data_IF_926670644851
#
_entry.id   IF_926670644851
#
_cell.length_a   1.000
_cell.length_b   1.000
_cell.length_c   1.000
_cell.angle_alpha   90.00
_cell.angle_beta   90.00
_cell.angle_gamma   90.00
#
_symmetry.space_group_name_H-M   'P 1'
#
loop_
_entity.id
_entity.type
_entity.pdbx_description
1 polymer ?
#
# COMPACT_ATOMS: atom_id res chain seq x y z
N UNK A 1 21.62 47.32 48.65
CA UNK A 1 22.60 48.20 48.46
C UNK A 1 23.78 48.11 47.62
N UNK A 2 23.80 49.05 46.40
CA UNK A 2 25.32 49.08 45.63
C UNK A 2 25.48 48.10 44.76
N UNK A 3 25.49 48.30 43.65
CA UNK A 3 26.11 49.49 42.71
C UNK A 3 25.85 48.86 41.50
N UNK A 4 25.47 50.09 40.37
CA UNK A 4 25.69 49.65 38.91
C UNK A 4 27.04 49.21 38.07
N UNK A 5 26.60 48.60 36.96
CA UNK A 5 27.32 49.51 35.80
C UNK A 5 26.93 49.06 34.20
N UNK A 6 26.35 49.56 33.81
CA UNK A 6 25.62 49.22 32.19
C UNK A 6 27.25 49.96 31.32
N UNK A 7 27.48 49.31 30.48
CA UNK A 7 28.55 49.57 29.13
C UNK A 7 27.91 49.19 28.06
N UNK A 8 27.34 49.99 27.69
CA UNK A 8 26.55 49.83 25.86
C UNK A 8 27.98 50.80 24.64
N UNK A 9 28.52 49.79 23.92
CA UNK A 9 28.90 50.88 23.04
C UNK A 9 29.17 50.01 21.60
N UNK A 10 28.71 50.05 20.70
CA UNK A 10 28.37 49.59 19.33
C UNK A 10 29.35 49.62 18.28
N UNK A 11 30.00 49.07 17.83
CA UNK A 11 30.74 49.56 15.97
C UNK A 11 31.21 47.94 15.56
N UNK A 12 30.35 48.31 14.14
CA UNK A 12 30.33 46.54 13.29
C UNK A 12 31.71 46.89 12.55
N UNK A 13 31.94 45.49 12.32
CA UNK A 13 33.26 45.38 11.02
C UNK A 13 32.33 43.66 10.38
N UNK A 14 32.15 43.99 8.80
CA UNK A 14 31.58 42.91 8.30
C UNK A 14 32.60 41.66 7.91
N UNK A 15 31.92 40.37 8.48
CA UNK A 15 32.22 39.19 7.90
C UNK A 15 31.13 38.32 7.01
N UNK A 16 31.45 37.93 5.92
CA UNK A 16 30.44 37.65 5.03
C UNK A 16 29.76 36.14 5.38
N UNK A 17 28.18 36.83 4.51
CA UNK A 17 27.24 35.14 4.75
C UNK A 17 27.57 34.41 5.39
N UNK A 18 26.96 33.60 6.44
CA UNK A 18 26.70 32.30 6.10
C UNK A 18 24.99 32.33 6.79
N UNK A 19 24.41 32.42 5.34
CA UNK A 19 23.04 31.82 5.43
C UNK A 19 22.92 30.48 5.92
N UNK A 20 22.63 30.37 7.14
CA UNK A 20 22.36 28.86 7.24
C UNK A 20 20.87 28.45 6.79
N UNK A 21 21.05 27.83 5.78
CA UNK A 21 20.17 27.72 4.94
C UNK A 21 18.95 26.78 5.72
N UNK A 22 17.74 27.08 6.08
CA UNK A 22 16.70 26.19 6.42
C UNK A 22 17.23 24.93 5.54
N UNK A 23 16.83 24.12 5.82
CA UNK A 23 16.85 22.84 5.66
C UNK A 23 15.45 22.67 5.88
N UNK A 24 14.53 22.95 5.10
CA UNK A 24 13.14 23.18 5.01
C UNK A 24 13.09 21.77 3.74
N UNK A 25 13.13 20.57 4.21
CA UNK A 25 12.54 19.35 3.63
C UNK A 25 11.24 19.25 3.68
N UNK A 26 11.28 19.29 1.83
CA UNK A 26 9.64 18.97 1.03
C UNK A 26 9.40 18.26 1.12
N UNK A 27 8.53 17.73 2.53
CA UNK A 27 8.68 16.36 2.57
C UNK A 27 7.40 15.74 3.47
N UNK A 28 6.51 16.27 3.77
CA UNK A 28 5.52 15.91 5.02
C UNK A 28 4.22 17.22 4.91
N UNK A 29 3.15 17.54 3.48
CA UNK A 29 2.28 18.18 3.63
C UNK A 29 1.31 16.10 3.13
N UNK A 30 0.93 15.41 4.69
CA UNK A 30 0.23 14.82 4.71
C UNK A 30 -1.12 15.31 4.44
N UNK A 31 -1.66 15.61 3.08
CA UNK A 31 -3.23 16.48 3.16
C UNK A 31 -3.77 15.49 3.90
N UNK A 32 -4.34 16.27 4.77
CA UNK A 32 -5.19 15.79 5.82
C UNK A 32 -6.65 15.18 5.28
N UNK A 33 -6.51 13.47 5.25
CA UNK A 33 -7.29 12.69 4.87
C UNK A 33 -9.12 13.50 5.85
N UNK A 34 -10.56 13.58 5.24
CA UNK A 34 -11.54 13.74 6.00
C UNK A 34 -11.60 11.99 6.27
N UNK A 35 -12.62 12.47 7.32
CA UNK A 35 -13.08 10.91 7.61
C UNK A 35 -14.03 11.26 6.43
N UNK A 36 -14.82 11.72 5.88
CA UNK A 36 -15.33 11.92 4.61
C UNK A 36 -14.64 10.91 3.66
N UNK A 37 -13.57 11.37 3.13
CA UNK A 37 -12.77 10.20 1.76
C UNK A 37 -12.64 8.90 1.99
N UNK A 38 -12.53 9.04 3.56
CA UNK A 38 -12.02 7.33 4.37
C UNK A 38 -13.41 6.42 4.32
N UNK A 39 -14.69 7.17 4.65
CA UNK A 39 -16.35 6.58 4.53
C UNK A 39 -16.79 6.29 2.48
N UNK A 40 -16.31 6.69 2.10
CA UNK A 40 -16.40 7.15 0.39
C UNK A 40 -15.62 6.00 -0.42
N UNK A 41 -14.14 5.88 0.19
CA UNK A 41 -13.50 4.55 -0.09
C UNK A 41 -14.05 3.11 0.43
N UNK A 42 -14.87 3.33 1.50
CA UNK A 42 -15.50 2.41 2.09
C UNK A 42 -16.47 1.89 1.42
N UNK A 43 -17.08 2.58 0.98
CA UNK A 43 -18.62 2.81 0.20
C UNK A 43 -17.80 2.17 -1.67
N UNK A 44 -16.91 3.14 -2.18
CA UNK A 44 -16.29 2.69 -2.81
C UNK A 44 -16.19 1.02 -3.72
N UNK A 45 -14.72 0.68 -2.29
CA UNK A 45 -14.74 -0.88 -1.80
C UNK A 45 -15.71 -2.12 -1.99
N UNK A 46 -16.90 -1.75 -1.39
CA UNK A 46 -18.45 -2.51 -0.99
C UNK A 46 -18.95 -2.58 -2.39
N UNK A 47 -18.98 -1.05 -3.36
CA UNK A 47 -19.55 -1.45 -4.36
C UNK A 47 -18.73 -2.21 -5.41
N UNK A 48 -17.46 -2.02 -5.60
CA UNK A 48 -16.91 -2.70 -6.55
C UNK A 48 -16.86 -4.60 -6.15
N UNK A 49 -16.70 -4.56 -4.57
CA UNK A 49 -16.55 -5.76 -4.20
C UNK A 49 -18.09 -6.63 -5.19
N UNK A 50 -18.98 -5.97 -4.96
CA UNK A 50 -20.48 -6.47 -5.61
C UNK A 50 -20.51 -6.40 -6.88
N UNK A 51 -19.90 -5.43 -7.54
CA UNK A 51 -19.43 -5.88 -9.07
C UNK A 51 -18.70 -6.56 -9.86
N UNK A 52 -17.85 -7.08 -9.06
CA UNK A 52 -17.12 -8.46 -9.41
C UNK A 52 -17.98 -9.52 -9.35
N UNK A 53 -19.09 -9.57 -7.74
CA UNK A 53 -20.10 -10.86 -7.99
C UNK A 53 -20.47 -10.44 -8.58
N UNK A 54 -21.23 -9.78 -9.35
CA UNK A 54 -22.22 -9.46 -9.86
C UNK A 54 -21.84 -10.04 -11.82
N UNK A 55 -20.36 -10.18 -12.04
CA UNK A 55 -19.88 -10.47 -13.00
C UNK A 55 -19.28 -11.61 -13.21
N UNK A 56 -20.23 -12.10 -13.73
CA UNK A 56 -19.85 -14.26 -14.32
C UNK A 56 -18.47 -14.22 -14.30
N UNK A 57 -17.72 -13.63 -14.95
CA UNK A 57 -16.48 -13.83 -15.60
C UNK A 57 -15.43 -13.16 -14.62
N UNK A 58 -16.04 -12.73 -13.49
CA UNK A 58 -14.78 -11.75 -12.87
C UNK A 58 -14.73 -13.00 -11.76
N UNK A 59 -13.23 -13.42 -10.79
CA UNK A 59 -13.91 -14.48 -9.83
C UNK A 59 -13.54 -13.56 -8.96
N UNK A 60 -14.48 -13.09 -7.87
CA UNK A 60 -14.90 -12.32 -7.18
C UNK A 60 -14.36 -12.63 -5.99
N UNK A 61 -14.01 -14.19 -5.56
CA UNK A 61 -13.50 -15.00 -4.39
C UNK A 61 -12.39 -14.58 -3.90
N UNK A 62 -11.46 -15.10 -5.45
CA UNK A 62 -10.04 -14.53 -5.77
C UNK A 62 -9.31 -13.12 -5.83
N UNK A 63 -10.19 -12.36 -5.97
CA UNK A 63 -9.68 -10.52 -6.22
C UNK A 63 -9.49 -9.78 -4.61
N UNK A 64 -8.65 -9.25 -4.23
CA UNK A 64 -8.56 -8.21 -2.95
C UNK A 64 -9.03 -6.81 -3.80
N UNK A 65 -9.80 -6.35 -2.85
CA UNK A 65 -10.19 -4.49 -3.41
C UNK A 65 -9.47 -3.72 -2.41
N UNK A 66 -8.48 -3.20 -2.92
CA UNK A 66 -8.00 -1.80 -1.99
C UNK A 66 -8.77 -0.03 -2.69
N UNK A 67 -9.00 0.13 -1.95
CA UNK A 67 -9.54 1.70 -2.26
C UNK A 67 -8.86 2.66 -1.75
N UNK A 68 -8.02 3.81 -2.30
CA UNK A 68 -7.44 5.04 -1.76
C UNK A 68 -8.01 6.14 -2.43
N UNK A 69 -8.48 7.28 -1.82
CA UNK A 69 -9.27 8.42 -2.84
C UNK A 69 -9.68 7.82 -3.63
N UNK A 70 -10.66 7.05 -4.37
CA UNK A 70 -11.17 6.97 -5.30
C UNK A 70 -9.99 5.84 -6.29
N UNK A 71 -8.98 5.84 -6.10
CA UNK A 71 -8.17 4.81 -6.66
C UNK A 71 -8.07 3.65 -5.80
N UNK A 72 -9.00 2.51 -7.10
CA UNK A 72 -8.98 1.05 -6.35
C UNK A 72 -7.55 0.48 -7.16
N UNK A 73 -7.26 -0.51 -6.25
CA UNK A 73 -6.26 -1.46 -6.52
C UNK A 73 -7.19 -2.32 -6.74
N UNK A 74 -6.71 -3.63 -7.47
CA UNK A 74 -7.20 -4.76 -7.38
C UNK A 74 -5.77 -5.70 -7.27
N UNK A 75 -5.71 -6.81 -6.30
CA UNK A 75 -4.66 -7.70 -6.06
C UNK A 75 -5.18 -9.02 -6.17
N UNK A 76 -3.88 -10.17 -6.13
CA UNK A 76 -4.90 -11.52 -6.15
C UNK A 76 -4.46 -12.34 -7.44
N UNK A 77 -4.83 -13.73 -7.77
CA UNK A 77 -4.65 -14.58 -8.52
C UNK A 77 -5.82 -14.69 -9.42
N UNK A 78 -5.40 -14.73 -11.04
CA UNK A 78 -6.93 -15.22 -11.51
C UNK A 78 -6.28 -15.87 -12.58
N UNK A 79 -7.29 -17.10 -13.33
CA UNK A 79 -7.08 -18.19 -13.99
C UNK A 79 -7.05 -17.87 -15.46
N UNK A 80 -7.08 -16.61 -15.54
CA UNK A 80 -6.81 -16.47 -17.22
C UNK A 80 -6.86 -14.91 -17.03
N UNK A 81 -6.13 -14.15 -18.59
CA UNK A 81 -6.37 -12.96 -19.25
C UNK A 81 -7.47 -12.32 -18.69
N UNK A 82 -8.31 -12.88 -19.84
CA UNK A 82 -10.35 -12.40 -19.66
C UNK A 82 -10.68 -12.41 -18.31
N UNK A 83 -10.45 -13.23 -17.29
CA UNK A 83 -10.77 -12.95 -16.12
C UNK A 83 -10.28 -11.82 -15.32
N UNK A 84 -9.12 -10.86 -16.05
CA UNK A 84 -8.22 -10.26 -15.22
C UNK A 84 -8.89 -8.65 -15.63
N UNK A 85 -9.20 -9.27 -17.42
CA UNK A 85 -9.62 -7.91 -17.78
C UNK A 85 -10.77 -7.46 -17.57
N UNK A 86 -11.94 -8.64 -17.31
CA UNK A 86 -13.30 -8.30 -16.77
C UNK A 86 -13.54 -7.69 -15.50
N UNK A 87 -12.21 -7.66 -14.11
CA UNK A 87 -12.40 -8.01 -13.24
C UNK A 87 -12.26 -6.03 -13.25
N UNK A 88 -11.28 -5.94 -14.30
CA UNK A 88 -11.02 -4.36 -14.39
C UNK A 88 -11.92 -3.42 -15.30
N UNK A 89 -12.31 -4.23 -15.67
CA UNK A 89 -13.65 -3.61 -16.51
C UNK A 89 -14.89 -3.11 -15.31
N UNK A 90 -14.97 -3.94 -14.60
CA UNK A 90 -16.54 -3.80 -13.97
C UNK A 90 -16.03 -3.21 -12.69
N UNK A 91 -14.70 -2.93 -12.37
CA UNK A 91 -14.00 -2.19 -10.81
C UNK A 91 -14.40 -0.79 -11.56
N UNK A 92 -14.22 -0.38 -12.76
CA UNK A 92 -14.25 0.86 -13.65
C UNK A 92 -15.28 1.23 -13.44
N UNK A 93 -16.47 0.99 -13.98
CA UNK A 93 -17.96 1.37 -14.02
C UNK A 93 -18.46 1.74 -13.00
N UNK A 94 -17.89 1.23 -11.64
CA UNK A 94 -18.23 1.60 -10.31
C UNK A 94 -18.26 3.07 -10.05
N UNK A 95 -19.33 3.67 -9.86
CA UNK A 95 -19.11 5.19 -9.50
C UNK A 95 -18.42 6.05 -8.74
N UNK A 96 -17.53 6.81 -8.54
CA UNK A 96 -16.78 7.44 -7.51
C UNK A 96 -15.67 6.41 -7.89
N UNK A 97 -14.95 5.17 -8.48
CA UNK A 97 -13.77 5.13 -9.10
C UNK A 97 -13.20 6.26 -9.79
N UNK A 98 -12.25 6.56 -9.39
CA UNK A 98 -11.52 7.58 -10.40
C UNK A 98 -9.74 6.98 -10.98
N UNK A 99 -9.78 5.73 -10.81
CA UNK A 99 -8.25 5.73 -11.24
C UNK A 99 -8.59 3.71 -10.74
N UNK A 100 -8.36 2.38 -11.79
CA UNK A 100 -8.24 1.22 -11.57
C UNK A 100 -6.76 0.67 -11.75
N UNK A 101 -6.10 0.41 -10.81
CA UNK A 101 -5.42 0.17 -10.92
C UNK A 101 -4.69 -1.91 -10.76
N UNK A 102 -4.71 -2.05 -12.15
CA UNK A 102 -4.77 -3.84 -12.18
C UNK A 102 -4.00 -4.59 -12.05
N UNK A 103 -3.72 -5.22 -10.52
CA UNK A 103 -2.10 -5.68 -10.08
C UNK A 103 -2.60 -7.30 -10.38
N UNK A 104 -3.32 -7.77 -10.54
CA UNK A 104 -4.34 -9.12 -10.43
C UNK A 104 -3.07 -10.01 -11.62
N UNK A 105 -2.62 -11.27 -11.10
CA UNK A 105 -1.51 -12.24 -11.35
C UNK A 105 -2.17 -13.26 -12.45
N UNK A 106 -1.80 -13.51 -13.72
CA UNK A 106 -2.49 -14.97 -14.22
C UNK A 106 -1.60 -16.44 -13.57
N UNK A 107 -2.42 -17.28 -13.43
CA UNK A 107 -1.75 -18.29 -12.84
C UNK A 107 -1.44 -18.69 -14.51
N UNK A 108 -0.60 -20.07 -14.35
CA UNK A 108 0.07 -20.07 -15.62
C UNK A 108 -0.94 -21.72 -15.66
N UNK A 109 -1.82 -21.61 -17.10
CA UNK A 109 -2.94 -22.83 -17.00
C UNK A 109 -2.10 -24.10 -17.05
N UNK A 110 -3.32 -24.84 -16.16
CA UNK A 110 -3.08 -26.20 -16.12
C UNK A 110 -2.32 -26.76 -14.77
N UNK A 111 -2.16 -26.43 -14.26
CA UNK A 111 -1.61 -25.93 -12.60
C UNK A 111 -3.36 -26.55 -11.31
N UNK A 112 -3.65 -27.04 -11.56
CA UNK A 112 -4.67 -27.81 -10.83
C UNK A 112 -4.13 -27.76 -9.15
N UNK A 113 -4.72 -26.72 -8.84
CA UNK A 113 -3.41 -27.23 -6.89
C UNK A 113 -4.99 -28.04 -5.88
N UNK A 114 -3.47 -28.89 -5.36
CA UNK A 114 -4.23 -29.87 -4.28
C UNK A 114 -4.26 -29.02 -3.01
N UNK A 115 -5.70 -29.62 -2.19
CA UNK A 115 -6.04 -28.29 -1.56
C UNK A 115 -4.85 -28.57 -0.56
N UNK A 116 -3.87 -29.33 0.06
CA UNK A 116 -2.68 -29.58 0.68
C UNK A 116 -2.12 -28.19 0.30
N UNK A 117 -1.78 -27.73 -0.97
CA UNK A 117 -0.40 -26.41 -1.48
C UNK A 117 -1.61 -25.90 -0.66
N UNK A 118 -2.56 -25.19 -0.92
CA UNK A 118 -3.36 -23.96 -0.46
C UNK A 118 -3.28 -23.76 0.62
N UNK A 119 -3.16 -25.11 1.94
CA UNK A 119 -3.32 -24.93 3.07
C UNK A 119 -1.42 -24.59 3.34
N UNK A 120 -1.01 -24.72 2.55
CA UNK A 120 0.58 -24.77 2.77
C UNK A 120 0.88 -23.06 2.42
N UNK A 121 0.61 -22.24 1.39
CA UNK A 121 0.10 -21.04 0.89
C UNK A 121 -0.21 -20.37 1.95
N UNK A 122 -1.66 -20.33 2.72
CA UNK A 122 -2.19 -20.08 3.59
C UNK A 122 -1.54 -19.62 4.97
N UNK A 123 -0.69 -20.57 5.64
CA UNK A 123 0.60 -20.67 6.49
C UNK A 123 1.73 -19.51 6.32
N UNK A 124 1.69 -19.64 4.89
CA UNK A 124 2.58 -18.50 4.63
C UNK A 124 2.52 -17.35 4.75
N UNK A 125 1.19 -17.05 3.89
CA UNK A 125 0.63 -15.93 4.10
C UNK A 125 0.19 -15.42 5.44
N UNK A 126 -0.12 -16.11 6.41
CA UNK A 126 -0.28 -15.62 8.29
C UNK A 126 1.24 -15.42 8.64
N UNK A 127 2.32 -16.13 7.99
CA UNK A 127 3.80 -16.18 8.58
C UNK A 127 4.45 -14.50 8.28
N UNK A 128 3.77 -14.16 7.22
CA UNK A 128 4.36 -12.73 6.14
C UNK A 128 3.81 -11.85 7.23
N UNK A 129 2.41 -11.76 7.15
CA UNK A 129 1.35 -11.13 7.96
C UNK A 129 1.89 -10.93 9.23
N UNK A 130 2.28 -11.76 9.83
CA UNK A 130 2.69 -11.69 11.89
C UNK A 130 4.10 -11.34 11.76
N UNK A 131 4.73 -11.28 10.64
CA UNK A 131 6.61 -10.08 10.75
C UNK A 131 6.48 -9.24 10.37
N UNK A 132 5.56 -8.85 9.23
CA UNK A 132 4.70 -7.10 8.85
C UNK A 132 4.41 -6.84 10.34
N UNK A 133 3.52 -7.10 10.29
CA UNK A 133 3.13 -6.64 11.82
C UNK A 133 3.86 -6.27 12.87
N UNK A 134 4.19 -7.33 13.39
CA UNK A 134 5.24 -7.06 14.18
C UNK A 134 6.48 -6.09 14.21
N UNK A 135 7.13 -6.02 12.74
CA UNK A 135 8.37 -5.08 12.68
C UNK A 135 7.70 -3.90 12.34
N UNK A 136 7.42 -3.80 11.26
CA UNK A 136 6.62 -2.90 10.23
C UNK A 136 5.57 -1.52 10.66
N UNK A 137 5.24 -2.06 12.44
CA UNK A 137 4.10 -1.69 13.45
C UNK A 137 2.55 -1.92 12.96
N UNK A 138 1.61 -1.97 13.69
CA UNK A 138 0.19 -2.19 13.22
C UNK A 138 -0.22 -1.38 12.10
N UNK A 139 -0.04 0.03 12.33
CA UNK A 139 -0.43 0.83 11.05
C UNK A 139 0.02 -0.13 9.61
N UNK A 140 0.75 -0.43 9.55
CA UNK A 140 1.46 -1.14 8.02
C UNK A 140 0.83 -2.64 7.92
N UNK A 141 0.56 -2.73 8.86
CA UNK A 141 0.04 -4.67 8.82
C UNK A 141 -1.23 -4.19 8.05
N UNK A 142 -2.76 -2.80 8.34
CA UNK A 142 -3.73 -3.00 7.91
C UNK A 142 -3.92 -2.39 6.71
N UNK A 143 -2.61 -1.90 6.06
CA UNK A 143 -2.33 -0.48 5.02
C UNK A 143 -2.01 -2.07 4.03
N UNK A 144 -1.38 -3.01 4.05
CA UNK A 144 -0.62 -3.95 2.85
C UNK A 144 -1.33 -5.16 3.47
N UNK A 145 -2.13 -5.77 2.05
CA UNK A 145 -2.72 -6.81 1.79
C UNK A 145 -1.38 -7.82 1.11
N UNK A 146 -1.55 -9.45 2.12
CA UNK A 146 -0.73 -9.90 1.64
C UNK A 146 -1.34 -11.30 0.65
N UNK A 147 -1.08 -11.83 -0.49
CA UNK A 147 -1.95 -12.92 -1.25
C UNK A 147 -0.78 -13.90 -1.44
N UNK A 148 -0.48 -15.27 -1.29
CA UNK A 148 0.50 -16.14 -1.55
C UNK A 148 -0.34 -17.21 -2.80
N UNK A 149 0.18 -17.22 -3.77
CA UNK A 149 0.70 -18.26 -4.58
C UNK A 149 1.24 -19.48 -5.27
N UNK A 150 1.21 -20.72 -4.52
CA UNK A 150 2.78 -21.62 -4.72
C UNK A 150 3.98 -20.91 -4.30
N UNK A 151 3.84 -20.39 -3.52
CA UNK A 151 4.90 -19.83 -2.61
C UNK A 151 5.17 -18.06 -2.91
N UNK A 152 4.85 -17.79 -4.00
CA UNK A 152 4.94 -16.57 -4.55
C UNK A 152 3.68 -15.14 -3.41
N UNK A 153 4.46 -14.66 -3.20
CA UNK A 153 3.99 -13.55 -2.11
C UNK A 153 3.51 -12.39 -3.07
N UNK A 154 2.48 -12.02 -2.94
CA UNK A 154 2.04 -11.14 -3.55
C UNK A 154 1.75 -9.73 -1.94
N UNK A 155 2.74 -8.71 -2.26
CA UNK A 155 2.21 -7.73 -1.65
C UNK A 155 1.45 -6.29 -2.34
N UNK A 156 -0.15 -6.21 -1.61
CA UNK A 156 -0.57 -5.13 -2.39
C UNK A 156 -0.72 -4.06 -1.13
N UNK A 157 -1.58 -3.12 -1.23
CA UNK A 157 -2.05 -1.91 -0.64
C UNK A 157 -1.32 -0.30 -0.78
N UNK A 158 -1.71 0.61 -0.23
CA UNK A 158 -0.95 1.91 0.16
C UNK A 158 -0.41 2.65 1.36
N UNK A 159 0.69 3.13 0.59
CA UNK A 159 1.36 2.76 2.04
C UNK A 159 2.10 4.64 1.73
N UNK A 160 2.29 5.20 2.89
CA UNK A 160 2.65 6.68 2.67
C UNK A 160 4.20 7.12 2.35
N UNK A 161 5.08 5.98 2.72
CA UNK A 161 6.60 6.01 2.80
C UNK A 161 7.11 4.73 1.92
N UNK A 162 7.89 5.29 1.05
CA UNK A 162 8.36 4.14 0.22
C UNK A 162 9.64 3.20 1.10
N UNK A 163 9.92 3.59 2.28
CA UNK A 163 10.75 2.85 2.99
C UNK A 163 9.83 1.91 3.72
N UNK A 164 8.42 1.87 4.20
CA UNK A 164 7.32 0.98 4.35
C UNK A 164 7.74 0.03 3.35
N UNK A 165 7.14 0.60 1.88
CA UNK A 165 7.18 -0.66 1.05
C UNK A 165 8.29 -1.29 1.05
N UNK A 166 9.95 -1.03 0.94
CA UNK A 166 10.90 -1.58 1.05
C UNK A 166 10.94 -2.61 2.06
N UNK A 167 10.54 -2.20 2.94
CA UNK A 167 10.73 -3.70 4.76
C UNK A 167 9.74 -4.34 4.33
N UNK A 168 8.63 -3.94 3.95
CA UNK A 168 7.88 -4.90 3.78
C UNK A 168 7.97 -6.02 2.83
N UNK A 169 8.96 -6.27 1.75
CA UNK A 169 9.08 -6.59 0.94
C UNK A 169 10.64 -7.60 1.31
N UNK A 170 11.27 -6.87 2.25
CA UNK A 170 12.36 -7.25 2.70
C UNK A 170 12.10 -8.55 3.85
N UNK A 171 10.83 -8.61 4.78
CA UNK A 171 10.08 -8.99 5.70
C UNK A 171 9.64 -9.88 5.10
N UNK A 172 8.59 -9.97 4.09
CA UNK A 172 8.16 -11.31 3.25
C UNK A 172 9.33 -12.34 2.78
N UNK A 173 10.56 -11.90 2.03
CA UNK A 173 11.49 -12.51 1.54
C UNK A 173 12.07 -13.48 2.67
N UNK A 174 12.06 -12.68 3.72
CA UNK A 174 12.55 -13.87 5.03
C UNK A 174 12.04 -14.80 5.42
N UNK A 175 10.64 -14.66 4.71
CA UNK A 175 9.48 -15.84 5.51
C UNK A 175 10.16 -17.20 4.74
N UNK A 176 10.00 -18.26 5.90
CA UNK A 176 10.41 -19.55 5.18
C UNK A 176 8.96 -20.22 4.27
N UNK A 177 9.10 -20.81 3.04
CA UNK A 177 8.55 -21.15 2.31
C UNK A 177 8.65 -20.18 1.09
N UNK A 178 8.79 -19.13 0.76
CA UNK A 178 8.42 -18.19 -0.06
C UNK A 178 9.61 -18.48 -1.06
N UNK A 179 8.90 -18.15 -2.32
CA UNK A 179 9.40 -18.37 -3.50
C UNK A 179 10.21 -17.41 -4.12
N UNK A 180 9.07 -16.37 -3.80
CA UNK A 180 9.35 -15.03 -4.70
C UNK A 180 8.68 -13.88 -4.01
N UNK A 181 8.63 -12.99 -4.10
CA UNK A 181 8.14 -11.99 -3.63
C UNK A 181 7.40 -10.56 -4.52
N UNK A 182 6.61 -10.36 -5.05
CA UNK A 182 5.88 -9.22 -6.02
C UNK A 182 5.56 -8.06 -5.03
N UNK A 183 6.48 -7.39 -4.83
CA UNK A 183 5.67 -5.71 -4.43
C UNK A 183 4.84 -5.13 -4.95
N UNK A 184 3.80 -5.20 -5.04
CA UNK A 184 2.79 -4.11 -5.98
C UNK A 184 2.51 -3.02 -5.02
N UNK A 185 2.75 -3.04 -3.88
CA UNK A 185 2.42 -1.48 -2.94
C UNK A 185 2.72 -0.25 -3.07
N UNK A 186 1.38 0.32 -3.15
CA UNK A 186 1.61 1.93 -4.35
C UNK A 186 1.61 2.72 -3.18
N UNK A 187 2.27 4.20 -3.62
CA UNK A 187 2.27 5.42 -2.51
C UNK A 187 1.43 5.80 -2.79
N UNK A 188 0.72 6.36 -1.35
CA UNK A 188 -0.37 7.17 -1.59
C UNK A 188 -0.32 8.12 -2.62
N UNK A 189 -1.24 8.66 -3.89
CA UNK A 189 -1.96 9.60 -4.17
C UNK A 189 -1.71 11.02 -3.47
N UNK A 190 -0.77 11.72 -3.95
CA UNK A 190 -0.61 13.09 -3.13
C UNK A 190 -1.28 13.80 -4.42
N UNK A 191 -2.19 14.99 -3.85
CA UNK A 191 -3.55 15.50 -4.62
C UNK A 191 -2.37 16.65 -5.21
#
# INVERSE_FOLDING_TARGET
>A
MRTLSVIVASAALACAAVSWAQDERPGERSEQRTAGDAVDDTAITTRVKAALIGDDQAPAGAIDVETFNGVVQLSGHVDSMEQKEAAERAARDVSGVREVSNRLVVRAEGSQRTPGAVLDDNVIAAKVNGKIADAAGLSTASDVNVDVDRGVVQLSGFVDDPEKKNRAERLARSVEGVVDVRNDIELRPQR
#
